data_IF_831073661213
#
_entry.id   IF_831073661213
#
_cell.length_a   1.000
_cell.length_b   1.000
_cell.length_c   1.000
_cell.angle_alpha   90.00
_cell.angle_beta   90.00
_cell.angle_gamma   90.00
#
_symmetry.space_group_name_H-M   'P 1'
#
loop_
_entity.id
_entity.type
_entity.pdbx_description
1 polymer ?
#
# COMPACT_ATOMS: atom_id res chain seq x y z
N UNK A 1 -60.89 21.04 75.86
CA UNK A 1 -59.43 20.57 75.55
C UNK A 1 -59.66 18.98 74.48
N UNK A 2 -58.78 19.66 73.18
CA UNK A 2 -58.73 18.61 72.22
C UNK A 2 -57.30 17.38 72.19
N UNK A 3 -57.79 16.46 72.03
CA UNK A 3 -57.05 15.35 71.78
C UNK A 3 -57.93 14.22 70.69
N UNK A 4 -57.54 13.77 69.57
CA UNK A 4 -56.50 14.10 68.48
C UNK A 4 -56.56 12.72 67.95
N UNK A 5 -55.47 12.53 66.96
CA UNK A 5 -54.92 11.42 65.83
C UNK A 5 -54.93 11.39 64.25
N UNK A 6 -54.16 11.11 64.31
CA UNK A 6 -53.63 10.98 62.98
C UNK A 6 -53.65 9.88 61.61
N UNK A 7 -53.93 9.90 60.25
CA UNK A 7 -53.46 8.53 59.72
C UNK A 7 -52.47 9.28 58.24
N UNK A 8 -51.89 8.44 57.87
CA UNK A 8 -50.53 8.87 56.93
C UNK A 8 -50.80 9.18 55.64
N UNK A 9 -50.28 9.88 55.05
CA UNK A 9 -50.08 10.18 53.25
C UNK A 9 -48.67 9.17 52.81
N UNK A 10 -48.58 8.32 52.31
CA UNK A 10 -47.35 7.83 51.40
C UNK A 10 -47.23 8.24 50.36
N UNK A 11 -45.78 9.20 50.21
CA UNK A 11 -45.50 9.79 48.96
C UNK A 11 -44.26 8.44 48.34
N UNK A 12 -44.99 8.37 47.50
CA UNK A 12 -43.75 7.16 46.64
C UNK A 12 -42.82 7.95 45.79
N UNK A 13 -41.47 7.75 46.25
CA UNK A 13 -40.28 8.30 45.76
C UNK A 13 -40.23 7.54 44.53
N UNK A 14 -40.44 8.05 43.40
CA UNK A 14 -39.50 7.55 41.76
C UNK A 14 -38.63 7.62 41.59
N UNK A 15 -37.66 6.36 41.91
CA UNK A 15 -36.05 6.49 41.99
C UNK A 15 -35.80 6.75 40.00
N UNK A 16 -35.87 7.65 39.22
CA UNK A 16 -35.35 7.80 38.35
C UNK A 16 -33.59 7.57 38.44
N UNK A 17 -33.54 5.78 38.08
CA UNK A 17 -31.93 4.76 37.32
C UNK A 17 -31.44 5.90 35.90
N UNK A 18 -30.83 7.16 36.15
CA UNK A 18 -30.39 7.94 35.01
C UNK A 18 -28.82 6.95 34.83
N UNK A 19 -28.98 6.54 33.94
CA UNK A 19 -27.95 5.82 33.12
C UNK A 19 -27.47 6.75 32.68
N UNK A 20 -26.15 7.18 33.13
CA UNK A 20 -25.55 8.44 32.45
C UNK A 20 -24.31 7.94 30.80
N UNK A 21 -24.96 8.53 29.63
CA UNK A 21 -24.60 9.06 28.66
C UNK A 21 -23.37 9.45 28.65
N UNK A 22 -21.93 8.74 28.36
CA UNK A 22 -20.87 9.59 28.85
C UNK A 22 -20.96 10.96 27.50
N UNK A 23 -20.54 11.86 28.37
CA UNK A 23 -20.57 13.29 27.62
C UNK A 23 -18.94 13.23 26.89
N UNK A 24 -19.33 14.23 25.38
CA UNK A 24 -18.57 14.66 24.80
C UNK A 24 -17.27 15.27 25.32
N UNK A 25 -17.05 15.56 26.47
CA UNK A 25 -16.00 16.34 26.69
C UNK A 25 -14.70 15.39 27.48
N UNK A 26 -14.89 14.09 27.22
CA UNK A 26 -13.58 13.03 27.45
C UNK A 26 -12.85 12.70 26.82
N UNK A 27 -13.14 13.24 25.22
CA UNK A 27 -11.99 12.53 23.45
C UNK A 27 -11.40 13.33 23.91
N UNK A 28 -10.16 13.83 23.36
CA UNK A 28 -9.39 14.12 22.24
C UNK A 28 -9.86 14.90 21.23
N UNK A 29 -9.63 16.18 21.19
CA UNK A 29 -10.32 17.03 20.02
C UNK A 29 -9.71 16.23 18.29
N UNK A 30 -10.81 16.46 17.63
CA UNK A 30 -10.78 16.06 16.55
C UNK A 30 -9.57 17.00 15.71
N UNK A 31 -9.08 16.62 15.31
CA UNK A 31 -7.66 16.87 14.18
C UNK A 31 -8.12 17.54 13.13
N UNK A 32 -7.97 19.08 12.58
CA UNK A 32 -8.53 19.83 11.77
C UNK A 32 -8.59 19.11 9.98
N UNK A 33 -7.38 17.94 9.59
CA UNK A 33 -6.89 17.64 8.80
C UNK A 33 -5.92 16.56 8.83
N UNK A 34 -7.03 15.83 7.81
CA UNK A 34 -5.86 14.35 7.83
C UNK A 34 -5.56 14.14 6.31
N UNK A 35 -4.68 12.86 6.49
CA UNK A 35 -4.43 12.39 5.05
C UNK A 35 -4.70 10.61 5.50
N UNK A 36 -5.14 10.02 4.71
CA UNK A 36 -5.49 8.64 4.65
C UNK A 36 -4.67 8.00 4.70
N UNK A 37 -3.24 7.90 3.87
CA UNK A 37 -2.32 7.30 3.50
C UNK A 37 -1.14 7.53 4.66
N UNK A 38 -1.33 8.21 4.69
CA UNK A 38 -0.01 9.21 5.80
C UNK A 38 -0.97 9.16 7.22
N UNK A 39 -1.61 9.42 7.30
CA UNK A 39 -2.37 9.35 8.86
C UNK A 39 -3.19 8.34 9.18
N UNK A 40 -3.88 7.66 8.54
CA UNK A 40 -5.03 6.79 8.93
C UNK A 40 -4.44 5.39 8.83
N UNK A 41 -4.28 5.25 7.61
CA UNK A 41 -3.73 3.63 6.99
C UNK A 41 -2.35 3.21 8.64
N UNK A 42 -1.53 3.47 8.74
CA UNK A 42 -0.84 3.05 9.71
C UNK A 42 -1.50 2.85 11.06
N UNK A 43 -1.76 3.66 11.57
CA UNK A 43 -2.93 3.52 12.94
C UNK A 43 -3.50 2.04 12.53
N UNK A 44 -4.04 2.00 11.74
CA UNK A 44 -5.96 1.03 10.97
C UNK A 44 -4.67 -0.60 10.92
N UNK A 45 -3.66 -0.42 10.40
CA UNK A 45 -2.74 -1.64 9.78
C UNK A 45 -2.01 -1.84 11.27
N UNK A 46 -1.66 -1.47 12.03
CA UNK A 46 -0.81 -1.75 13.39
C UNK A 46 -1.40 -1.50 14.48
N UNK A 47 -3.09 -1.26 14.54
CA UNK A 47 -3.59 -1.54 15.77
C UNK A 47 -5.01 -1.92 15.60
N UNK A 48 -5.09 -2.23 14.67
CA UNK A 48 -7.14 -2.65 13.94
C UNK A 48 -6.89 -4.48 13.84
N UNK A 49 -6.10 -4.20 12.48
CA UNK A 49 -6.50 -5.53 11.54
C UNK A 49 -5.85 -7.05 11.91
N UNK A 50 -4.50 -6.38 12.79
CA UNK A 50 -4.26 -7.98 13.05
C UNK A 50 -5.52 -8.72 14.32
N UNK A 51 -6.40 -8.26 14.45
CA UNK A 51 -7.43 -8.60 15.34
C UNK A 51 -8.83 -8.81 14.65
N UNK A 52 -8.77 -7.40 13.63
CA UNK A 52 -9.95 -7.19 12.57
C UNK A 52 -10.23 -7.16 11.30
N UNK A 53 -9.19 -7.86 11.12
CA UNK A 53 -8.91 -8.68 9.28
C UNK A 53 -8.90 -10.10 8.88
N UNK A 54 -8.59 -10.21 7.95
CA UNK A 54 -8.98 -11.26 7.34
C UNK A 54 -8.55 -12.74 8.38
N UNK A 55 -7.39 -12.24 8.97
CA UNK A 55 -7.16 -13.31 9.66
C UNK A 55 -7.47 -13.78 11.01
N UNK A 56 -8.10 -12.74 11.51
CA UNK A 56 -9.01 -12.79 12.80
C UNK A 56 -10.20 -11.78 13.01
N UNK A 57 -11.43 -11.75 13.17
CA UNK A 57 -12.23 -11.12 13.23
C UNK A 57 -13.36 -11.29 14.07
N UNK A 58 -12.43 -10.24 15.53
CA UNK A 58 -13.18 -10.36 16.52
C UNK A 58 -14.11 -9.57 16.47
N UNK A 59 -15.32 -10.32 17.24
CA UNK A 59 -16.79 -9.31 17.10
C UNK A 59 -17.40 -9.41 15.37
N UNK A 60 -16.91 -10.41 14.56
CA UNK A 60 -17.45 -10.58 13.47
C UNK A 60 -17.23 -9.38 12.46
N UNK A 61 -16.08 -8.56 13.04
CA UNK A 61 -15.67 -7.30 12.43
C UNK A 61 -14.84 -7.47 11.55
N UNK A 62 -14.66 -6.56 10.20
CA UNK A 62 -13.56 -6.66 9.14
C UNK A 62 -13.04 -5.17 9.05
N UNK A 63 -11.59 -4.76 8.98
CA UNK A 63 -11.32 -2.83 8.91
C UNK A 63 -10.12 -2.94 8.19
N UNK A 64 -10.42 -4.03 7.03
CA UNK A 64 -8.89 -4.08 6.15
C UNK A 64 -9.42 -3.72 4.69
N UNK A 65 -10.98 -3.02 4.42
CA UNK A 65 -11.14 -2.67 3.25
C UNK A 65 -12.12 -1.73 3.69
N UNK A 66 -12.87 -0.75 2.31
CA UNK A 66 -14.20 -0.28 2.50
C UNK A 66 -15.39 -1.13 2.77
N UNK A 67 -15.46 -2.10 1.98
CA UNK A 67 -16.61 -3.37 2.07
C UNK A 67 -16.70 -4.02 2.83
N UNK A 68 -15.75 -4.61 3.84
CA UNK A 68 -15.89 -4.85 5.11
C UNK A 68 -16.27 -4.38 6.10
N UNK A 69 -15.50 -3.14 6.00
CA UNK A 69 -16.33 -1.61 6.97
C UNK A 69 -17.90 -1.92 6.53
N UNK A 70 -18.01 -1.57 5.96
CA UNK A 70 -19.73 -1.75 5.65
C UNK A 70 -20.28 -2.66 5.71
N UNK A 71 -20.02 -3.39 5.64
CA UNK A 71 -20.69 -4.80 6.24
C UNK A 71 -20.92 -4.86 7.91
N UNK A 72 -20.11 -4.16 8.73
CA UNK A 72 -20.00 -4.21 10.21
C UNK A 72 -19.76 -5.34 10.50
N UNK A 73 -19.72 -6.09 12.33
CA UNK A 73 -19.58 -6.96 13.14
C UNK A 73 -20.68 -7.53 13.54
N UNK A 74 -20.91 -8.18 14.58
CA UNK A 74 -21.99 -8.92 15.32
C UNK A 74 -22.74 -7.64 15.82
N UNK A 75 -21.96 -6.58 16.50
CA UNK A 75 -22.77 -5.33 16.65
C UNK A 75 -23.04 -3.98 15.72
N UNK A 76 -22.83 -4.64 14.22
CA UNK A 76 -23.62 -3.87 13.71
C UNK A 76 -22.05 -2.81 12.79
N UNK A 77 -21.97 -2.00 12.11
CA UNK A 77 -21.47 -0.89 11.95
C UNK A 77 -20.92 0.20 12.52
N UNK A 78 -19.80 0.33 13.38
CA UNK A 78 -19.45 1.06 14.75
C UNK A 78 -18.91 2.56 14.52
N UNK A 79 -19.59 3.04 13.16
CA UNK A 79 -19.10 4.20 12.67
C UNK A 79 -20.66 4.65 12.67
N UNK A 80 -20.21 6.45 13.22
CA UNK A 80 -21.32 7.28 13.05
C UNK A 80 -20.74 8.77 11.88
N UNK A 81 -21.09 8.21 10.38
CA UNK A 81 -20.06 9.47 9.69
C UNK A 81 -20.78 10.86 10.22
N UNK A 82 -19.75 11.91 10.29
CA UNK A 82 -19.76 13.18 10.44
C UNK A 82 -20.35 13.53 12.64
N UNK A 83 -20.30 12.40 13.13
CA UNK A 83 -20.11 12.50 14.51
C UNK A 83 -19.83 11.54 15.24
N UNK A 84 -18.15 11.63 15.34
CA UNK A 84 -17.10 11.12 15.68
C UNK A 84 -17.43 10.65 17.58
N UNK A 85 -17.73 11.90 17.88
CA UNK A 85 -18.12 11.96 19.16
C UNK A 85 -18.66 10.76 19.60
N UNK A 86 -19.75 10.03 18.77
CA UNK A 86 -20.94 9.37 18.96
C UNK A 86 -20.62 8.14 18.47
N UNK A 87 -19.94 8.08 17.95
CA UNK A 87 -19.25 6.68 17.12
C UNK A 87 -19.02 5.65 18.17
N UNK A 88 -19.44 4.04 17.96
CA UNK A 88 -18.93 3.42 19.02
C UNK A 88 -17.40 3.01 18.79
N UNK A 89 -17.02 3.18 17.79
CA UNK A 89 -15.36 3.11 17.57
C UNK A 89 -14.74 4.35 18.21
N UNK A 90 -14.39 5.18 18.23
CA UNK A 90 -14.06 6.49 18.66
C UNK A 90 -14.13 5.78 20.46
N UNK A 91 -15.25 5.38 21.22
CA UNK A 91 -15.71 5.57 22.14
C UNK A 91 -14.74 4.09 23.04
N UNK A 92 -14.44 3.06 22.13
CA UNK A 92 -13.68 2.02 22.39
C UNK A 92 -12.30 2.26 22.59
N UNK A 93 -11.55 3.16 21.47
CA UNK A 93 -10.43 3.35 20.77
C UNK A 93 -9.98 4.44 21.98
N UNK A 94 -10.35 5.39 22.02
CA UNK A 94 -10.19 6.08 23.39
C UNK A 94 -9.91 5.89 25.08
N UNK A 95 -11.14 4.15 25.08
CA UNK A 95 -10.93 3.42 25.92
C UNK A 95 -11.83 4.23 27.38
N UNK A 96 -12.56 4.73 26.67
CA UNK A 96 -13.96 5.20 27.69
C UNK A 96 -14.21 4.63 28.73
N UNK A 97 -14.98 2.90 27.92
CA UNK A 97 -15.18 1.75 28.77
C UNK A 97 -13.91 0.99 28.41
N UNK A 98 -13.32 0.76 30.30
CA UNK A 98 -12.54 -0.19 30.28
C UNK A 98 -12.43 -1.61 29.49
N UNK A 99 -13.87 -1.83 29.63
CA UNK A 99 -13.76 -3.01 29.29
C UNK A 99 -14.45 -3.60 27.84
N UNK A 100 -14.65 -2.93 27.00
CA UNK A 100 -14.78 -2.56 25.43
C UNK A 100 -13.29 -2.24 25.14
N UNK A 101 -12.43 -1.77 25.56
CA UNK A 101 -11.17 -0.86 25.49
C UNK A 101 -10.28 -1.59 24.27
N UNK A 102 -10.03 -0.67 22.64
CA UNK A 102 -9.60 -0.97 21.52
C UNK A 102 -8.03 -0.96 21.55
N UNK A 103 -6.99 -1.05 20.80
CA UNK A 103 -6.93 -2.29 21.55
C UNK A 103 -7.18 -3.01 22.75
N UNK A 104 -7.06 -4.50 22.95
CA UNK A 104 -6.80 -4.71 24.17
C UNK A 104 -6.26 -4.26 25.09
N UNK A 105 -5.87 -4.23 26.52
CA UNK A 105 -5.72 -3.76 27.47
C UNK A 105 -4.03 -4.01 27.69
N UNK A 106 -3.85 -5.46 27.04
CA UNK A 106 -2.17 -5.75 26.47
C UNK A 106 -1.70 -5.54 26.05
N UNK A 107 -2.27 -5.09 24.85
CA UNK A 107 -1.68 -3.97 23.75
C UNK A 107 -1.44 -2.47 24.03
N UNK A 108 -0.77 -1.55 23.04
CA UNK A 108 -0.61 -0.27 23.09
C UNK A 108 -1.38 0.47 22.78
N UNK A 109 -2.31 1.49 23.84
CA UNK A 109 -2.70 1.93 23.86
C UNK A 109 -3.04 3.45 22.36
N UNK A 110 -3.67 4.28 21.64
CA UNK A 110 -3.54 4.59 20.56
C UNK A 110 -3.31 6.52 21.49
N UNK A 111 -2.25 7.18 20.54
CA UNK A 111 -2.48 8.25 21.20
C UNK A 111 -3.05 9.01 21.20
N UNK A 112 -3.20 10.48 21.99
CA UNK A 112 -4.30 10.99 21.74
C UNK A 112 -4.28 11.75 20.16
N UNK A 113 -3.56 11.97 19.70
CA UNK A 113 -3.03 12.87 18.48
C UNK A 113 -3.78 11.70 17.57
N UNK A 114 -3.62 9.85 17.65
CA UNK A 114 -3.92 9.27 16.71
C UNK A 114 -5.37 9.17 16.77
N UNK A 115 -5.87 9.26 18.16
CA UNK A 115 -7.32 9.95 18.11
C UNK A 115 -8.02 10.69 17.81
N UNK A 116 -7.67 11.80 17.68
CA UNK A 116 -8.28 13.06 17.30
C UNK A 116 -7.88 12.95 15.62
N UNK A 117 -6.79 11.92 15.06
CA UNK A 117 -6.93 11.86 13.74
C UNK A 117 -7.93 11.17 12.82
N UNK A 118 -7.86 9.86 13.89
CA UNK A 118 -9.57 8.83 13.27
C UNK A 118 -10.51 9.64 14.22
N UNK A 119 -11.16 10.73 14.76
CA UNK A 119 -12.44 11.32 14.81
C UNK A 119 -12.42 12.55 13.26
N UNK A 120 -11.74 13.15 12.97
CA UNK A 120 -11.62 13.56 11.82
C UNK A 120 -11.93 12.96 10.50
N UNK A 121 -11.54 11.51 10.38
CA UNK A 121 -11.78 10.89 9.58
C UNK A 121 -13.20 10.64 9.19
N UNK A 122 -13.53 10.29 10.53
CA UNK A 122 -15.55 9.91 10.55
C UNK A 122 -16.07 11.22 10.82
N UNK A 123 -15.57 12.21 10.99
CA UNK A 123 -16.19 13.68 10.60
C UNK A 123 -16.51 14.00 9.27
N UNK A 124 -15.21 13.11 8.58
CA UNK A 124 -15.39 13.58 7.43
C UNK A 124 -16.01 12.45 6.50
N UNK A 125 -16.67 11.75 6.86
CA UNK A 125 -17.43 10.56 6.59
C UNK A 125 -16.97 9.06 6.18
N UNK A 126 -16.34 9.00 6.89
CA UNK A 126 -14.86 7.90 7.02
C UNK A 126 -14.79 7.25 5.10
N UNK A 127 -14.16 8.85 4.51
CA UNK A 127 -13.90 8.26 3.03
C UNK A 127 -12.29 7.23 3.34
N UNK A 128 -12.58 6.94 1.83
CA UNK A 128 -11.76 5.61 2.09
C UNK A 128 -11.24 5.20 0.58
N UNK A 129 -9.45 4.82 0.63
CA UNK A 129 -9.45 5.52 -1.52
C UNK A 129 -10.43 3.77 -1.87
N UNK A 130 -10.78 4.00 -3.20
CA UNK A 130 -11.20 3.08 -3.92
C UNK A 130 -10.29 1.56 -4.13
N UNK A 131 -11.29 0.57 -4.10
CA UNK A 131 -9.97 -0.50 -4.16
C UNK A 131 -8.64 -0.52 -3.48
N UNK A 132 -8.83 -0.20 -2.13
CA UNK A 132 -7.78 -0.02 -1.40
C UNK A 132 -7.80 -0.92 -0.06
N UNK A 133 -7.20 -2.03 0.23
CA UNK A 133 -7.10 -2.88 1.50
C UNK A 133 -5.94 -3.06 2.07
N UNK A 134 -6.20 -2.37 3.63
CA UNK A 134 -4.95 -2.42 4.26
C UNK A 134 -4.86 -3.60 4.93
N UNK A 135 -3.10 -4.45 4.51
CA UNK A 135 -2.83 -5.58 4.80
C UNK A 135 -2.49 -5.60 6.23
N UNK A 136 -2.22 -7.06 6.26
CA UNK A 136 -1.73 -7.39 8.15
C UNK A 136 -0.62 -7.27 7.78
N UNK A 137 0.43 -6.53 8.01
CA UNK A 137 1.84 -6.73 8.24
C UNK A 137 2.41 -7.14 9.59
N UNK A 138 1.82 -7.02 10.71
CA UNK A 138 1.63 -7.89 11.73
C UNK A 138 2.75 -8.95 11.73
N UNK A 139 3.95 -9.33 12.41
CA UNK A 139 4.83 -10.50 12.31
C UNK A 139 3.79 -11.49 12.38
N UNK A 140 3.65 -12.80 11.90
CA UNK A 140 3.31 -13.82 11.99
C UNK A 140 3.33 -14.18 12.86
N UNK A 141 3.17 -14.00 14.38
CA UNK A 141 3.24 -15.35 15.78
C UNK A 141 2.57 -16.58 15.39
N UNK A 142 4.25 -17.45 14.64
CA UNK A 142 3.20 -18.82 14.57
C UNK A 142 3.72 -19.49 15.75
N UNK A 143 2.70 -20.53 16.06
CA UNK A 143 2.51 -21.30 17.12
C UNK A 143 3.78 -22.31 17.37
N UNK A 144 4.11 -22.65 18.34
CA UNK A 144 5.01 -24.15 18.53
C UNK A 144 4.72 -25.24 17.49
N UNK A 145 3.66 -24.98 17.53
CA UNK A 145 2.91 -26.74 16.66
C UNK A 145 3.15 -26.43 15.43
N UNK A 146 2.68 -25.00 14.71
CA UNK A 146 3.47 -25.07 13.36
C UNK A 146 4.69 -24.69 12.98
N UNK A 147 5.77 -24.38 13.94
CA UNK A 147 7.22 -24.46 13.46
C UNK A 147 7.81 -25.86 13.44
N UNK A 148 6.63 -26.91 14.63
CA UNK A 148 7.05 -27.98 14.79
C UNK A 148 6.75 -28.85 13.21
N UNK A 149 5.57 -28.38 12.68
CA UNK A 149 5.05 -29.11 11.47
C UNK A 149 5.74 -28.99 10.44
N UNK A 150 6.96 -28.23 10.34
CA UNK A 150 8.09 -27.92 9.04
C UNK A 150 8.50 -28.96 8.80
N UNK A 151 9.02 -29.65 7.61
CA UNK A 151 9.44 -30.34 6.66
C UNK A 151 11.41 -30.22 7.60
N UNK A 152 12.15 -31.29 8.18
CA UNK A 152 13.35 -31.03 8.85
C UNK A 152 14.23 -30.63 7.36
N UNK A 153 15.17 -29.84 8.22
CA UNK A 153 16.46 -29.33 6.86
C UNK A 153 16.63 -30.64 6.24
N UNK A 154 17.47 -30.58 5.16
CA UNK A 154 18.25 -31.80 4.64
C UNK A 154 19.49 -31.22 5.66
N UNK A 155 20.64 -32.89 5.88
CA UNK A 155 21.15 -33.22 6.93
C UNK A 155 22.64 -33.23 6.38
N UNK A 156 22.69 -32.76 5.00
CA UNK A 156 23.74 -31.80 4.09
C UNK A 156 23.92 -30.82 3.87
N UNK A 157 25.13 -30.24 3.42
CA UNK A 157 25.74 -28.85 2.68
C UNK A 157 25.02 -29.11 1.16
N UNK A 158 24.10 -27.73 1.14
CA UNK A 158 23.27 -27.71 0.19
C UNK A 158 24.45 -26.31 -1.00
N UNK A 159 24.25 -27.05 -2.49
CA UNK A 159 24.94 -25.92 -3.44
C UNK A 159 23.67 -25.62 -4.30
N UNK A 160 23.73 -24.30 -4.30
CA UNK A 160 22.90 -23.21 -4.33
C UNK A 160 22.66 -23.71 -5.76
N UNK A 161 23.78 -23.51 -7.08
CA UNK A 161 23.36 -23.94 -8.27
C UNK A 161 22.80 -25.65 -8.36
N UNK A 162 22.80 -26.37 -7.78
CA UNK A 162 22.59 -27.92 -7.68
C UNK A 162 21.10 -28.44 -7.26
N UNK A 163 21.43 -27.65 -6.23
CA UNK A 163 19.98 -28.21 -5.44
C UNK A 163 19.00 -27.17 -5.60
N UNK A 164 19.04 -25.73 -4.95
CA UNK A 164 18.03 -24.95 -4.69
C UNK A 164 17.83 -23.86 -6.16
N UNK A 165 18.78 -23.83 -6.98
CA UNK A 165 18.22 -23.21 -8.88
C UNK A 165 17.71 -23.79 -9.17
N UNK A 166 17.47 -24.79 -9.49
CA UNK A 166 16.06 -25.60 -10.33
C UNK A 166 14.95 -25.46 -9.15
N UNK A 167 14.84 -25.84 -8.28
CA UNK A 167 13.65 -25.18 -7.29
C UNK A 167 12.99 -23.32 -7.70
N UNK A 168 14.23 -22.55 -7.38
CA UNK A 168 13.18 -21.44 -7.62
C UNK A 168 12.91 -20.91 -9.29
N UNK A 169 13.59 -21.67 -10.40
CA UNK A 169 13.33 -21.61 -11.61
C UNK A 169 11.80 -22.08 -11.90
N UNK A 170 11.46 -23.30 -11.21
CA UNK A 170 10.90 -23.96 -11.39
C UNK A 170 9.21 -23.63 -10.76
N UNK A 171 9.24 -23.09 -9.34
CA UNK A 171 8.68 -22.54 -8.57
C UNK A 171 8.45 -20.92 -7.98
N UNK A 172 9.47 -20.07 -8.46
CA UNK A 172 9.68 -18.60 -7.99
C UNK A 172 9.37 -17.90 -9.61
N UNK A 173 10.51 -17.81 -9.99
CA UNK A 173 10.80 -17.27 -11.12
C UNK A 173 9.72 -16.31 -11.77
N UNK A 174 8.52 -16.94 -11.80
CA UNK A 174 7.62 -16.35 -12.93
C UNK A 174 7.28 -15.46 -12.16
N UNK A 175 7.12 -15.57 -11.10
CA UNK A 175 6.25 -14.60 -10.42
C UNK A 175 6.84 -13.59 -9.28
N UNK A 176 8.56 -14.28 -8.94
CA UNK A 176 9.44 -13.26 -8.19
C UNK A 176 10.61 -13.31 -8.76
N UNK A 177 10.79 -13.09 -10.38
CA UNK A 177 11.98 -13.04 -10.84
C UNK A 177 11.38 -11.44 -11.36
N UNK A 178 12.62 -11.41 -12.73
CA UNK A 178 12.32 -10.22 -13.78
C UNK A 178 11.47 -9.49 -14.02
N UNK A 179 10.41 -10.18 -14.54
CA UNK A 179 9.07 -10.20 -15.48
C UNK A 179 8.25 -10.08 -14.48
N UNK A 180 8.37 -10.67 -13.64
CA UNK A 180 7.05 -10.00 -12.26
C UNK A 180 8.06 -10.27 -10.88
N UNK A 181 7.26 -8.98 -10.38
CA UNK A 181 8.04 -8.90 -8.78
C UNK A 181 6.94 -8.46 -7.78
N UNK A 182 5.87 -10.05 -7.52
CA UNK A 182 4.75 -10.09 -6.50
C UNK A 182 5.22 -9.67 -5.22
N UNK A 183 5.08 -8.77 -4.74
CA UNK A 183 4.98 -7.81 -3.16
C UNK A 183 6.24 -7.38 -3.24
N UNK A 184 6.74 -6.83 -4.23
CA UNK A 184 7.98 -6.02 -4.62
C UNK A 184 9.39 -7.03 -4.50
N UNK A 185 9.48 -8.43 -4.23
CA UNK A 185 10.29 -9.39 -3.70
C UNK A 185 10.57 -10.17 -4.87
N UNK A 186 11.85 -10.31 -5.03
CA UNK A 186 12.91 -10.62 -6.22
C UNK A 186 13.65 -12.20 -5.44
N UNK A 187 13.50 -13.02 -6.13
CA UNK A 187 14.66 -14.54 -5.69
C UNK A 187 15.55 -14.79 -7.03
N UNK A 188 15.53 -14.01 -7.86
CA UNK A 188 16.44 -13.98 -8.68
C UNK A 188 18.17 -12.93 -8.59
N UNK A 189 18.15 -12.40 -7.99
CA UNK A 189 18.64 -11.20 -8.00
C UNK A 189 19.14 -10.67 -6.18
N UNK A 190 20.63 -11.75 -6.05
CA UNK A 190 20.98 -11.30 -4.80
C UNK A 190 21.15 -10.28 -3.69
N UNK A 191 21.26 -8.91 -4.11
CA UNK A 191 21.08 -8.03 -3.48
C UNK A 191 19.81 -7.96 -2.84
N UNK A 192 18.79 -7.84 -3.77
CA UNK A 192 17.36 -7.70 -3.61
C UNK A 192 16.69 -8.56 -3.16
N UNK A 193 17.01 -10.37 -3.00
CA UNK A 193 16.73 -11.05 -2.11
C UNK A 193 16.74 -10.36 -0.62
N UNK A 194 18.10 -10.59 -0.47
CA UNK A 194 18.29 -10.62 0.89
C UNK A 194 17.63 -8.86 1.63
N UNK A 195 17.07 -8.05 1.22
CA UNK A 195 16.56 -6.42 1.10
C UNK A 195 15.18 -7.08 1.66
N UNK A 196 14.48 -7.88 0.62
CA UNK A 196 12.86 -8.29 1.15
C UNK A 196 12.04 -7.72 0.12
N UNK A 197 10.93 -7.69 0.69
CA UNK A 197 9.92 -7.51 -0.03
C UNK A 197 8.95 -6.02 0.74
N UNK A 198 7.78 -6.28 -0.02
CA UNK A 198 6.50 -5.53 0.92
C UNK A 198 6.29 -5.88 2.31
N UNK A 199 6.47 -7.50 2.42
CA UNK A 199 6.22 -7.61 3.69
C UNK A 199 7.58 -7.88 4.65
N UNK A 200 8.72 -7.18 4.19
CA UNK A 200 9.88 -7.59 5.17
C UNK A 200 10.80 -8.52 4.57
N UNK A 201 11.51 -9.18 5.41
CA UNK A 201 12.77 -9.69 5.07
C UNK A 201 12.03 -11.23 4.47
N UNK A 202 12.23 -11.46 3.55
CA UNK A 202 11.59 -13.36 3.19
C UNK A 202 12.69 -14.51 3.74
N UNK A 203 14.10 -13.97 4.46
CA UNK A 203 15.20 -14.97 4.94
C UNK A 203 15.73 -13.97 5.72
N UNK A 204 15.54 -15.09 6.92
CA UNK A 204 16.39 -14.68 7.95
C UNK A 204 17.97 -15.75 8.06
N UNK A 205 18.64 -15.19 7.38
CA UNK A 205 19.66 -15.93 7.67
C UNK A 205 19.99 -17.05 8.71
N UNK A 206 20.23 -18.56 9.28
CA UNK A 206 20.69 -19.03 9.85
C UNK A 206 19.38 -19.35 10.80
N UNK A 207 18.20 -19.59 10.39
CA UNK A 207 17.09 -19.27 10.91
C UNK A 207 15.59 -19.55 10.00
N UNK A 208 15.60 -20.75 9.30
CA UNK A 208 14.87 -21.01 8.37
C UNK A 208 12.98 -20.94 8.94
N UNK A 209 13.17 -21.57 10.51
CA UNK A 209 11.69 -21.21 11.28
C UNK A 209 11.50 -20.21 11.13
N UNK A 210 12.02 -18.88 11.29
CA UNK A 210 11.83 -17.64 11.10
C UNK A 210 11.53 -16.83 10.02
N UNK A 211 11.99 -17.51 9.12
CA UNK A 211 12.23 -16.71 7.57
C UNK A 211 10.47 -16.69 6.61
N UNK A 212 10.09 -15.99 6.47
CA UNK A 212 9.12 -15.78 5.76
C UNK A 212 8.77 -16.36 4.69
N UNK A 213 9.80 -16.47 3.62
CA UNK A 213 9.46 -17.44 2.74
C UNK A 213 8.99 -19.06 2.86
N UNK A 214 9.68 -19.55 4.26
CA UNK A 214 9.08 -20.79 4.55
C UNK A 214 8.25 -20.77 4.71
N UNK A 215 7.31 -19.72 5.71
CA UNK A 215 6.10 -20.32 6.06
C UNK A 215 5.27 -19.92 5.22
N UNK A 216 5.20 -19.70 3.85
CA UNK A 216 4.48 -19.39 2.85
C UNK A 216 4.41 -20.68 1.73
N UNK A 217 6.17 -21.20 1.69
CA UNK A 217 6.03 -22.59 0.67
C UNK A 217 5.39 -23.48 1.33
N UNK A 218 5.73 -23.61 3.08
CA UNK A 218 5.23 -24.69 3.89
C UNK A 218 4.21 -24.75 3.94
N UNK A 219 2.95 -23.75 3.61
CA UNK A 219 1.65 -23.23 3.97
C UNK A 219 1.07 -23.14 5.34
N UNK A 220 2.17 -22.55 5.88
CA UNK A 220 1.66 -22.22 7.50
C UNK A 220 0.81 -20.77 7.28
N UNK A 221 0.91 -20.23 6.32
CA UNK A 221 0.10 -19.33 6.01
C UNK A 221 -0.97 -19.44 5.16
N UNK A 222 -2.37 -19.94 5.17
CA UNK A 222 -3.29 -20.34 4.59
C UNK A 222 -3.45 -19.36 3.62
N UNK A 223 -3.55 -18.02 3.89
CA UNK A 223 -3.69 -17.42 3.18
C UNK A 223 -2.36 -16.82 2.83
N UNK A 224 -2.35 -17.03 1.20
CA UNK A 224 -1.17 -16.84 0.43
C UNK A 224 0.07 -17.64 0.41
N UNK A 225 -0.63 -18.94 0.51
CA UNK A 225 0.56 -20.04 -0.10
C UNK A 225 1.05 -19.86 -1.28
N UNK A 226 2.83 -19.65 -0.98
CA UNK A 226 3.81 -20.35 -2.25
C UNK A 226 3.76 -21.58 -3.11
N UNK A 227 3.69 -21.96 -4.10
CA UNK A 227 3.38 -21.22 -5.03
C UNK A 227 1.87 -20.88 -5.34
N UNK A 228 1.66 -19.95 -5.77
CA UNK A 228 -0.21 -19.56 -5.65
C UNK A 228 -0.69 -20.46 -6.59
N UNK A 229 -0.52 -20.54 -7.74
CA UNK A 229 -0.63 -21.01 -9.10
C UNK A 229 -0.17 -22.92 -9.75
N UNK A 230 0.89 -23.24 -8.86
CA UNK A 230 1.22 -24.27 -8.99
C UNK A 230 1.29 -25.20 -7.63
N UNK A 231 1.43 -26.77 -7.96
CA UNK A 231 1.47 -27.66 -6.84
C UNK A 231 2.67 -27.04 -5.75
N UNK A 232 2.04 -27.53 -4.67
CA UNK A 232 3.05 -27.64 -3.06
C UNK A 232 4.30 -28.17 -3.57
N UNK A 233 5.43 -27.20 -3.29
CA UNK A 233 6.62 -27.59 -3.22
C UNK A 233 6.83 -29.06 -2.03
N UNK A 234 7.33 -30.02 -2.78
CA UNK A 234 7.62 -31.21 -1.67
C UNK A 234 8.42 -31.12 -0.23
N UNK A 235 8.42 -31.70 0.34
CA UNK A 235 8.94 -31.99 2.12
C UNK A 235 10.65 -31.73 1.80
N UNK A 236 11.09 -32.36 0.46
CA UNK A 236 12.21 -32.79 0.67
C UNK A 236 12.62 -31.10 0.06
N UNK A 237 12.18 -30.49 -0.99
CA UNK A 237 12.35 -29.27 -1.44
C UNK A 237 12.42 -27.80 -0.26
N UNK A 238 11.33 -28.06 0.64
CA UNK A 238 11.21 -27.20 1.88
C UNK A 238 12.54 -27.37 2.48
N UNK A 239 12.84 -28.78 2.80
CA UNK A 239 14.04 -29.19 3.83
C UNK A 239 15.29 -28.42 3.39
N UNK A 240 15.23 -28.93 1.70
CA UNK A 240 16.64 -28.02 1.02
C UNK A 240 16.79 -26.65 0.94
N UNK A 241 15.41 -25.73 1.50
CA UNK A 241 15.64 -24.36 1.16
C UNK A 241 15.65 -23.94 2.66
N UNK A 242 14.89 -24.66 3.70
CA UNK A 242 15.71 -24.88 5.55
C UNK A 242 16.92 -24.89 5.20
N UNK A 243 17.53 -26.06 4.97
CA UNK A 243 19.02 -26.32 5.23
C UNK A 243 19.99 -24.87 4.38
N UNK A 244 19.93 -24.86 3.31
CA UNK A 244 19.78 -23.52 2.62
C UNK A 244 19.95 -22.14 3.75
N UNK A 245 18.97 -21.58 3.64
CA UNK A 245 18.37 -20.64 5.07
C UNK A 245 19.78 -20.82 6.30
N UNK A 246 19.17 -22.31 6.90
CA UNK A 246 19.86 -21.72 8.40
C UNK A 246 21.65 -22.41 7.93
N UNK A 247 22.15 -22.93 6.93
CA UNK A 247 23.42 -22.75 6.38
C UNK A 247 23.97 -21.64 5.94
N UNK A 248 23.26 -19.90 6.04
CA UNK A 248 23.44 -18.69 6.12
C UNK A 248 23.36 -18.60 4.79
N UNK A 249 22.53 -18.83 4.55
CA UNK A 249 21.68 -18.23 2.88
C UNK A 249 22.87 -17.79 1.80
N UNK A 250 23.85 -19.09 1.21
CA UNK A 250 24.81 -18.93 0.27
C UNK A 250 24.32 -18.78 -0.94
N UNK A 251 24.64 -17.54 -1.59
CA UNK A 251 23.75 -16.86 -3.07
C UNK A 251 25.29 -16.53 -3.74
N UNK A 252 25.61 -17.57 -4.44
CA UNK A 252 26.91 -16.81 -5.24
C UNK A 252 26.56 -15.74 -6.39
N UNK A 253 27.47 -15.18 -7.03
CA UNK A 253 27.25 -13.80 -7.60
C UNK A 253 26.85 -14.57 -9.04
N UNK A 254 27.63 -15.54 -9.42
CA UNK A 254 27.54 -15.56 -10.51
C UNK A 254 26.36 -16.70 -11.13
N UNK A 255 25.20 -16.76 -9.96
CA UNK A 255 23.71 -16.99 -10.03
C UNK A 255 23.09 -16.06 -9.99
N UNK A 256 23.44 -14.88 -9.36
CA UNK A 256 22.14 -13.62 -9.57
C UNK A 256 22.34 -12.86 -11.13
N UNK A 257 20.96 -12.88 -11.23
CA UNK A 257 20.57 -12.16 -12.70
C UNK A 257 21.37 -10.56 -12.33
N UNK A 258 22.15 -10.13 -13.23
CA UNK A 258 22.91 -8.65 -13.54
C UNK A 258 21.69 -7.70 -14.00
N UNK A 259 21.35 -6.80 -13.10
CA UNK A 259 20.61 -5.84 -13.54
C UNK A 259 20.85 -4.72 -13.97
N UNK A 260 20.81 -4.42 -15.27
CA UNK A 260 21.01 -3.43 -15.59
C UNK A 260 20.93 -1.95 -15.15
N UNK A 261 21.90 -1.17 -14.96
CA UNK A 261 21.38 0.05 -14.22
C UNK A 261 21.24 0.93 -15.58
N UNK A 262 19.94 1.20 -15.65
CA UNK A 262 19.22 2.46 -16.45
C UNK A 262 19.37 3.77 -16.22
N UNK A 263 20.08 3.94 -15.28
CA UNK A 263 19.84 5.40 -14.29
C UNK A 263 20.52 6.51 -15.45
N UNK A 264 21.78 5.77 -16.59
CA UNK A 264 21.99 6.62 -17.11
C UNK A 264 21.05 6.95 -18.51
N UNK A 265 19.53 6.82 -18.47
CA UNK A 265 19.07 7.18 -19.63
C UNK A 265 18.37 8.95 -19.59
N UNK A 266 18.86 9.28 -20.63
CA UNK A 266 18.49 10.67 -20.46
C UNK A 266 17.55 11.16 -19.61
N UNK A 267 16.29 10.75 -19.28
CA UNK A 267 15.46 11.30 -18.88
C UNK A 267 15.55 11.27 -16.99
N UNK A 268 16.64 10.89 -17.04
CA UNK A 268 17.01 10.57 -15.61
C UNK A 268 18.24 11.72 -15.16
N UNK A 269 19.32 12.09 -16.34
CA UNK A 269 19.91 13.39 -16.24
C UNK A 269 19.42 14.66 -16.06
N UNK A 270 20.14 15.31 -15.29
CA UNK A 270 19.43 16.86 -15.43
C UNK A 270 19.96 17.74 -16.61
N UNK A 271 18.90 18.33 -17.09
CA UNK A 271 19.15 19.00 -17.83
C UNK A 271 20.26 19.64 -18.72
N UNK A 272 21.41 19.69 -19.04
CA UNK A 272 22.22 20.67 -19.41
C UNK A 272 22.40 21.64 -20.42
N UNK A 273 22.39 22.68 -20.30
CA UNK A 273 21.90 23.69 -21.38
C UNK A 273 23.39 23.92 -22.23
N UNK A 274 23.00 23.46 -23.42
CA UNK A 274 23.81 23.34 -24.46
C UNK A 274 24.65 24.94 -24.86
N UNK A 275 25.65 25.58 -25.17
CA UNK A 275 25.67 26.40 -26.63
C UNK A 275 25.27 26.25 -27.48
N UNK A 276 24.36 27.62 -27.98
CA UNK A 276 24.15 27.80 -29.16
C UNK A 276 25.14 28.04 -30.12
N UNK A 277 24.43 27.48 -31.37
CA UNK A 277 25.67 27.70 -32.20
C UNK A 277 25.44 29.23 -33.27
N UNK A 278 26.40 29.60 -33.69
CA UNK A 278 26.27 30.78 -33.88
C UNK A 278 26.25 30.77 -35.37
N UNK A 279 25.58 30.51 -36.13
CA UNK A 279 25.55 29.89 -37.53
C UNK A 279 24.48 30.64 -38.38
N UNK A 280 24.20 31.75 -37.62
CA UNK A 280 23.53 32.97 -38.56
C UNK A 280 21.57 32.80 -38.08
N UNK A 281 21.06 31.44 -37.58
CA UNK A 281 19.86 31.55 -37.55
C UNK A 281 19.29 32.60 -36.13
N UNK A 282 17.87 33.02 -36.31
CA UNK A 282 17.49 34.07 -35.50
C UNK A 282 16.80 33.05 -34.65
N UNK A 283 16.25 31.61 -34.39
CA UNK A 283 15.54 31.24 -33.41
C UNK A 283 17.09 30.15 -33.21
N UNK A 284 16.88 29.86 -31.99
CA UNK A 284 18.01 29.16 -31.10
C UNK A 284 17.34 27.55 -31.79
N UNK A 285 16.79 27.30 -31.66
CA UNK A 285 16.17 25.73 -32.40
C UNK A 285 16.95 25.79 -33.73
N UNK A 286 16.56 26.66 -34.79
CA UNK A 286 17.17 26.59 -35.78
C UNK A 286 18.43 26.66 -35.99
N UNK A 287 19.60 27.11 -35.03
CA UNK A 287 20.29 27.24 -35.07
C UNK A 287 21.36 25.43 -34.62
N UNK A 288 20.31 25.39 -33.80
CA UNK A 288 20.61 23.61 -33.59
C UNK A 288 20.83 22.55 -35.17
N UNK A 289 19.04 22.59 -35.56
CA UNK A 289 18.54 22.17 -36.31
C UNK A 289 19.61 22.03 -37.31
N UNK A 290 20.24 23.17 -38.26
CA UNK A 290 20.97 23.86 -39.36
C UNK A 290 22.29 23.39 -39.16
N UNK A 291 23.25 23.44 -37.90
CA UNK A 291 24.45 22.60 -37.43
C UNK A 291 24.09 21.22 -37.94
N UNK A 292 22.85 20.66 -37.86
CA UNK A 292 23.60 18.85 -37.56
C UNK A 292 22.86 18.95 -39.27
N UNK A 293 21.91 19.69 -39.55
CA UNK A 293 21.56 19.64 -41.18
C UNK A 293 22.77 19.52 -42.37
N UNK A 294 24.02 20.74 -41.95
CA UNK A 294 24.94 20.99 -42.66
C UNK A 294 26.15 19.78 -42.61
N UNK A 295 25.83 18.47 -41.18
CA UNK A 295 26.91 18.11 -40.51
C UNK A 295 26.50 16.69 -41.78
N UNK A 296 25.29 16.37 -41.81
CA UNK A 296 24.50 15.57 -42.93
C UNK A 296 24.74 15.57 -44.01
N UNK A 297 24.93 16.50 -44.59
CA UNK A 297 25.20 17.43 -46.02
C UNK A 297 23.54 17.56 -46.62
N UNK A 298 22.74 18.18 -45.62
CA UNK A 298 21.11 18.48 -45.98
C UNK A 298 21.31 20.44 -45.47
N UNK A 299 20.14 20.34 -46.00
CA UNK A 299 19.58 21.95 -46.31
C UNK A 299 18.11 21.83 -45.40
N UNK A 300 17.58 23.03 -45.39
CA UNK A 300 16.15 23.23 -45.00
C UNK A 300 15.13 22.53 -46.05
N UNK A 301 14.07 22.15 -45.57
CA UNK A 301 12.76 22.21 -46.20
C UNK A 301 12.29 23.66 -47.05
N UNK A 302 11.93 23.42 -48.30
CA UNK A 302 11.77 24.74 -48.12
C UNK A 302 10.25 24.85 -47.39
N UNK A 303 10.07 26.67 -47.30
CA UNK A 303 8.86 27.03 -46.54
C UNK A 303 7.12 26.79 -47.26
N UNK A 304 6.30 26.04 -46.29
CA UNK A 304 5.11 25.45 -46.58
C UNK A 304 4.22 26.49 -47.18
N UNK A 305 3.60 26.68 -47.88
CA UNK A 305 2.47 27.36 -48.48
C UNK A 305 1.83 28.10 -47.19
N UNK A 306 0.99 29.07 -47.32
CA UNK A 306 0.17 29.52 -46.07
C UNK A 306 -1.09 29.04 -45.79
N UNK A 307 -1.88 28.23 -46.70
CA UNK A 307 -3.14 27.64 -46.33
C UNK A 307 -2.49 25.89 -45.90
N UNK A 308 -0.96 25.55 -45.91
CA UNK A 308 -0.58 24.59 -45.33
C UNK A 308 -0.16 24.60 -43.80
N UNK A 309 0.48 25.68 -43.62
CA UNK A 309 0.47 25.92 -42.10
C UNK A 309 -0.51 26.53 -41.38
N UNK A 310 -1.51 27.07 -42.07
CA UNK A 310 -2.73 27.40 -41.17
C UNK A 310 -3.37 26.24 -40.86
N UNK A 311 -3.39 25.06 -41.87
CA UNK A 311 -4.17 24.01 -41.38
C UNK A 311 -3.01 23.01 -40.54
N UNK A 312 -1.66 22.83 -40.54
CA UNK A 312 -0.75 22.23 -39.40
C UNK A 312 -1.07 23.07 -38.61
N UNK A 313 -1.39 24.31 -37.99
CA UNK A 313 -1.27 24.96 -36.49
C UNK A 313 -2.30 25.40 -36.20
N UNK A 314 -3.41 24.80 -36.88
CA UNK A 314 -4.92 24.41 -36.37
C UNK A 314 -5.00 23.00 -35.89
N UNK A 315 -5.00 21.79 -36.53
CA UNK A 315 -4.73 20.35 -36.20
C UNK A 315 -3.50 20.29 -35.11
N UNK A 316 -2.54 21.10 -34.89
CA UNK A 316 -1.59 20.91 -33.39
C UNK A 316 -2.22 21.60 -32.51
N UNK A 317 -3.17 22.64 -32.42
CA UNK A 317 -3.33 23.62 -31.38
C UNK A 317 -4.73 22.79 -30.49
N UNK A 318 -5.85 22.53 -32.06
CA UNK A 318 -7.09 22.64 -31.36
C UNK A 318 -7.42 20.96 -31.96
N UNK A 319 -6.73 19.96 -32.64
CA UNK A 319 -7.65 18.90 -33.47
C UNK A 319 -8.57 19.41 -34.40
N UNK A 320 -8.75 20.40 -34.88
CA UNK A 320 -10.01 20.57 -35.99
C UNK A 320 -9.28 21.29 -37.32
N UNK A 321 -9.69 21.44 -38.49
CA UNK A 321 -8.94 21.70 -39.52
C UNK A 321 -9.60 23.58 -39.59
N UNK A 322 -9.27 24.25 -40.17
CA UNK A 322 -9.12 25.57 -40.16
C UNK A 322 -10.89 25.66 -40.92
N UNK A 323 -11.69 26.48 -40.19
CA UNK A 323 -12.89 26.70 -40.81
C UNK A 323 -12.84 27.81 -42.60
N UNK A 324 -13.61 27.37 -43.40
CA UNK A 324 -14.05 28.78 -44.52
C UNK A 324 -13.09 30.01 -44.15
N UNK A 325 -13.79 30.64 -42.62
CA UNK A 325 -14.02 31.66 -42.51
C UNK A 325 -12.24 32.24 -42.15
N UNK A 326 -11.50 31.33 -41.33
CA UNK A 326 -10.42 31.61 -40.84
C UNK A 326 -8.97 31.63 -42.43
N UNK A 327 -9.97 30.41 -42.94
CA UNK A 327 -9.13 30.34 -44.11
C UNK A 327 -8.95 31.71 -44.73
N UNK A 328 -10.09 32.36 -45.39
CA UNK A 328 -10.11 33.55 -45.96
C UNK A 328 -9.33 34.79 -44.92
N UNK A 329 -9.70 34.63 -43.78
CA UNK A 329 -9.18 36.25 -42.61
C UNK A 329 -7.32 35.64 -43.15
N UNK A 330 -7.31 34.66 -42.98
CA UNK A 330 -5.36 34.36 -43.28
C UNK A 330 -4.90 34.52 -44.49
N UNK A 331 -5.55 34.37 -45.53
CA UNK A 331 -5.39 34.83 -46.47
C UNK A 331 -5.55 36.92 -47.47
N UNK A 332 -5.81 37.17 -45.82
CA UNK A 332 -6.12 38.48 -46.11
C UNK A 332 -7.46 38.67 -46.89
N UNK A 333 -8.03 38.20 -47.19
CA UNK A 333 -9.32 38.37 -48.21
C UNK A 333 -10.16 39.29 -47.04
N UNK A 334 -11.16 40.64 -47.43
CA UNK A 334 -12.43 41.15 -46.73
C UNK A 334 -13.20 40.18 -46.37
N UNK A 335 -14.11 40.21 -45.46
CA UNK A 335 -15.14 39.17 -45.18
C UNK A 335 -16.46 39.60 -45.53
#
# INVERSE_FOLDING_TARGET
MIAGNRSPFWTIFLFALGVGAAQAADLPPAAERFDFQRDIRPILETACVSCHGPRKQKGEFRLDSAEHLRKGGENGVPFEPGKSGESAFIQRVARIDPDEAMPPKDSEALSAAQVGKLRAWIDAGVPWPEGFVIRDTAPLELSKADLASLPAPADRKIDFVKDLQPIFAGACYDCHGPKRQEAEFRLDHKPTVFAGGELGLALVKGDSAKSTLIHFVAGLRPEGRMPKKAPPLSSEQIGILRAWIDQGAEFPDEASVILQDNRDHWSFRPPVKAPVPQNGEANPIDAFVKERLTREGLGFSPEADAMTLLRRLQLDLTGLPPTLAEQRAFAGEPL
#
